data_IF_836249283647
#
_entry.id   IF_836249283647
#
_cell.length_a   1.000
_cell.length_b   1.000
_cell.length_c   1.000
_cell.angle_alpha   90.00
_cell.angle_beta   90.00
_cell.angle_gamma   90.00
#
_symmetry.space_group_name_H-M   'P 1'
#
loop_
_entity.id
_entity.type
_entity.pdbx_description
1 polymer ?
#
# COMPACT_ATOMS: atom_id res chain seq x y z
N UNK A 1 -85.73 -19.51 -26.84
CA UNK A 1 -84.47 -19.76 -27.01
C UNK A 1 -84.01 -18.99 -27.61
N UNK A 2 -83.13 -18.24 -25.76
CA UNK A 2 -81.86 -17.05 -25.78
C UNK A 2 -80.52 -17.82 -24.85
N UNK A 3 -79.67 -17.48 -26.48
CA UNK A 3 -78.43 -18.06 -25.85
C UNK A 3 -77.66 -16.86 -25.23
N UNK A 4 -77.28 -17.27 -23.99
CA UNK A 4 -76.72 -16.54 -23.11
C UNK A 4 -75.22 -16.86 -23.27
N UNK A 5 -73.92 -15.84 -23.57
CA UNK A 5 -72.41 -15.88 -24.04
C UNK A 5 -71.80 -14.93 -22.47
N UNK A 6 -71.56 -16.12 -22.32
CA UNK A 6 -70.67 -15.85 -20.85
C UNK A 6 -69.38 -15.34 -20.98
N UNK A 7 -68.90 -14.05 -21.14
CA UNK A 7 -67.27 -13.38 -21.09
C UNK A 7 -66.64 -13.57 -20.30
N UNK A 8 -66.06 -14.39 -20.23
CA UNK A 8 -64.70 -14.91 -19.36
C UNK A 8 -63.72 -13.49 -19.46
N UNK A 9 -63.81 -12.67 -18.37
CA UNK A 9 -62.74 -11.55 -17.87
C UNK A 9 -61.52 -12.48 -17.65
N UNK A 10 -60.60 -12.74 -18.30
CA UNK A 10 -58.76 -12.94 -18.16
C UNK A 10 -58.47 -11.68 -16.91
N UNK A 11 -58.17 -11.89 -15.58
CA UNK A 11 -57.92 -10.80 -14.70
C UNK A 11 -56.04 -11.33 -14.85
N UNK A 12 -55.24 -10.64 -15.75
CA UNK A 12 -54.00 -10.19 -16.06
C UNK A 12 -53.29 -9.58 -14.25
N UNK A 13 -52.65 -10.45 -13.57
CA UNK A 13 -52.07 -10.27 -12.12
C UNK A 13 -50.70 -9.55 -12.68
N UNK A 14 -50.68 -8.04 -12.42
CA UNK A 14 -48.95 -8.06 -12.27
C UNK A 14 -48.47 -8.17 -11.50
N UNK A 15 -47.58 -9.01 -11.18
CA UNK A 15 -46.61 -9.18 -9.72
C UNK A 15 -45.71 -8.18 -9.63
N UNK A 16 -45.69 -7.20 -9.09
CA UNK A 16 -44.47 -6.21 -8.97
C UNK A 16 -43.45 -6.87 -8.11
N UNK A 17 -41.96 -7.04 -8.82
CA UNK A 17 -41.21 -7.69 -7.71
C UNK A 17 -40.51 -6.53 -7.47
N UNK A 18 -40.11 -6.40 -5.78
CA UNK A 18 -39.78 -5.19 -5.38
C UNK A 18 -38.34 -5.64 -5.50
N UNK A 19 -37.20 -4.36 -6.43
CA UNK A 19 -35.90 -4.51 -6.15
C UNK A 19 -35.62 -3.87 -4.90
N UNK A 20 -34.81 -4.93 -4.59
CA UNK A 20 -34.21 -4.62 -3.17
C UNK A 20 -32.95 -4.22 -3.73
N UNK A 21 -33.08 -2.35 -3.73
CA UNK A 21 -31.34 -1.87 -4.07
C UNK A 21 -30.83 -2.30 -2.43
N UNK A 22 -29.87 -2.60 -3.06
CA UNK A 22 -28.68 -3.10 -2.27
C UNK A 22 -27.75 -1.87 -2.32
N UNK A 23 -27.74 -1.24 -0.72
CA UNK A 23 -26.94 -0.30 -0.55
C UNK A 23 -25.34 -0.29 -0.79
N UNK A 24 -24.63 -0.09 -1.75
CA UNK A 24 -23.29 -0.43 -1.70
C UNK A 24 -22.68 0.56 -0.36
N UNK A 25 -22.93 0.23 0.63
CA UNK A 25 -22.12 0.81 1.92
C UNK A 25 -20.15 0.96 1.53
N UNK A 26 -20.20 2.17 1.25
CA UNK A 26 -18.62 2.58 0.80
C UNK A 26 -18.35 2.34 2.53
N UNK A 27 -17.22 1.61 2.83
CA UNK A 27 -16.49 1.44 3.87
C UNK A 27 -15.99 3.12 3.82
N UNK A 28 -16.22 4.01 5.31
CA UNK A 28 -16.06 4.88 5.59
C UNK A 28 -14.17 4.94 6.13
N UNK A 29 -13.39 5.74 5.46
CA UNK A 29 -12.05 5.26 6.29
C UNK A 29 -11.64 5.56 7.37
N UNK A 30 -10.47 4.77 7.75
CA UNK A 30 -10.48 4.61 9.56
C UNK A 30 -10.14 6.12 10.02
N UNK A 31 -10.21 6.17 10.96
CA UNK A 31 -9.85 7.50 11.82
C UNK A 31 -8.30 7.60 11.84
N UNK A 32 -7.37 9.06 11.41
CA UNK A 32 -5.82 8.99 11.20
C UNK A 32 -5.95 9.38 12.52
N UNK A 33 -4.71 8.92 13.46
CA UNK A 33 -4.06 9.92 14.42
C UNK A 33 -2.68 9.85 14.48
N UNK A 34 -2.01 11.00 14.88
CA UNK A 34 -1.21 12.09 14.55
C UNK A 34 -0.95 12.38 16.15
N UNK A 35 0.82 11.76 16.61
CA UNK A 35 1.23 11.70 17.55
C UNK A 35 2.67 12.31 16.96
N UNK A 36 3.23 13.70 17.76
CA UNK A 36 4.15 14.77 18.27
C UNK A 36 4.70 15.25 19.02
N UNK A 37 6.65 15.13 19.09
CA UNK A 37 6.84 15.48 20.31
C UNK A 37 6.42 17.23 20.27
N UNK A 38 6.61 17.75 19.08
CA UNK A 38 6.24 19.14 18.56
C UNK A 38 5.93 19.24 17.42
N UNK A 39 5.24 20.75 16.82
CA UNK A 39 4.81 20.99 15.95
C UNK A 39 4.99 22.59 15.44
N UNK A 40 5.05 22.75 14.40
CA UNK A 40 4.89 24.03 13.80
C UNK A 40 4.30 24.37 12.88
N UNK A 41 3.51 25.45 12.47
CA UNK A 41 2.51 25.72 11.30
C UNK A 41 3.23 27.29 10.53
N UNK A 42 3.73 27.12 9.51
CA UNK A 42 4.20 28.05 8.68
C UNK A 42 2.98 28.48 7.51
N UNK A 43 2.39 29.95 7.73
CA UNK A 43 1.33 30.02 7.61
C UNK A 43 1.37 31.10 5.77
N UNK A 44 3.28 31.48 5.93
CA UNK A 44 3.72 32.22 4.23
C UNK A 44 3.84 30.73 3.19
N UNK A 45 4.08 29.44 3.81
CA UNK A 45 4.57 28.71 3.07
C UNK A 45 3.51 27.57 3.27
N UNK A 46 2.38 27.74 3.64
CA UNK A 46 1.18 26.66 4.22
C UNK A 46 2.13 25.36 4.50
N UNK A 47 3.24 25.35 5.52
CA UNK A 47 3.75 24.14 5.46
C UNK A 47 3.46 23.44 7.16
N UNK A 48 3.46 22.47 7.50
CA UNK A 48 3.49 21.78 8.94
C UNK A 48 4.29 21.16 9.05
N UNK A 49 5.24 21.83 9.84
CA UNK A 49 6.91 20.96 10.72
C UNK A 49 6.16 19.73 11.92
N UNK A 50 6.73 18.56 11.92
CA UNK A 50 6.62 17.93 12.78
C UNK A 50 8.18 17.76 13.54
N UNK A 51 8.51 17.39 14.99
CA UNK A 51 9.58 16.52 15.55
C UNK A 51 8.69 15.54 16.04
N UNK A 52 9.37 14.00 16.31
CA UNK A 52 8.99 12.98 16.69
C UNK A 52 7.84 12.74 16.22
N UNK A 53 7.53 12.19 15.03
CA UNK A 53 6.22 12.39 14.39
C UNK A 53 5.51 10.70 14.41
N UNK A 54 4.95 10.15 14.93
CA UNK A 54 3.91 9.01 14.66
C UNK A 54 2.14 8.91 14.30
N UNK A 55 2.17 8.60 12.87
CA UNK A 55 0.90 8.84 12.39
C UNK A 55 0.41 7.41 12.44
N UNK A 56 -0.99 6.74 12.42
CA UNK A 56 -1.51 5.76 12.52
C UNK A 56 -3.04 5.33 12.08
N UNK A 57 -3.17 4.60 10.74
CA UNK A 57 -4.72 4.61 10.59
C UNK A 57 -4.65 3.18 10.41
N UNK A 58 -5.83 2.41 11.04
CA UNK A 58 -6.15 0.82 11.06
C UNK A 58 -4.13 0.46 11.05
N UNK A 59 -3.64 -0.44 10.15
CA UNK A 59 -2.62 -1.34 10.20
C UNK A 59 -1.29 -0.67 9.88
N UNK A 60 -1.80 0.83 9.23
CA UNK A 60 -0.69 1.88 8.53
C UNK A 60 -0.30 1.93 10.02
N UNK A 61 1.03 2.26 9.89
CA UNK A 61 2.13 3.14 10.85
C UNK A 61 3.14 3.73 10.26
N UNK A 62 3.40 5.37 10.44
CA UNK A 62 4.59 5.89 9.87
C UNK A 62 5.17 6.27 11.02
N UNK A 63 6.81 6.56 11.21
CA UNK A 63 7.25 6.88 12.66
C UNK A 63 8.73 7.50 12.23
N UNK A 64 8.80 8.93 12.55
CA UNK A 64 10.53 9.41 11.71
C UNK A 64 10.71 10.86 13.12
N UNK A 65 11.85 10.91 12.92
CA UNK A 65 12.35 11.95 13.49
C UNK A 65 11.87 13.05 13.31
N UNK A 66 11.33 13.44 12.01
CA UNK A 66 10.94 15.20 11.49
C UNK A 66 9.94 14.46 10.42
N UNK A 67 8.89 15.77 9.98
CA UNK A 67 8.23 15.51 8.96
C UNK A 67 7.63 16.96 8.79
N UNK A 68 7.20 17.41 6.95
CA UNK A 68 6.77 18.62 6.58
C UNK A 68 5.87 17.98 6.15
N UNK A 69 4.54 18.46 6.10
CA UNK A 69 3.21 18.43 5.69
C UNK A 69 2.88 19.52 4.38
N UNK A 70 1.95 19.19 3.52
CA UNK A 70 1.23 20.79 2.55
C UNK A 70 0.10 20.73 3.47
N UNK A 71 -0.72 19.61 4.24
CA UNK A 71 -1.82 20.18 4.99
C UNK A 71 -1.86 18.73 5.15
N UNK A 72 -3.01 19.06 6.69
CA UNK A 72 -3.63 17.72 7.70
C UNK A 72 -4.64 17.18 7.33
N UNK A 73 -5.67 17.96 5.99
CA UNK A 73 -6.86 16.91 6.02
C UNK A 73 -6.74 15.68 5.19
N UNK A 74 -5.43 15.35 5.01
CA UNK A 74 -5.32 14.38 4.33
C UNK A 74 -6.27 13.72 2.84
N UNK A 75 -6.78 14.72 2.45
CA UNK A 75 -7.58 14.06 1.40
C UNK A 75 -6.61 14.21 -0.04
N UNK A 76 -5.84 15.27 -0.10
CA UNK A 76 -4.84 15.36 -1.16
C UNK A 76 -3.50 16.17 -0.22
N UNK A 77 -2.63 14.80 0.25
CA UNK A 77 -1.66 16.02 1.29
C UNK A 77 -0.51 14.86 0.14
N UNK A 78 0.70 15.91 0.78
CA UNK A 78 1.95 15.04 0.33
C UNK A 78 2.98 15.36 1.65
N UNK A 79 3.76 14.65 2.19
CA UNK A 79 4.31 14.09 3.88
C UNK A 79 6.00 14.07 3.04
N UNK A 80 6.48 14.66 3.39
CA UNK A 80 8.22 14.43 3.93
C UNK A 80 8.59 14.15 5.16
N UNK A 81 8.65 12.72 5.15
CA UNK A 81 9.42 11.99 6.56
C UNK A 81 10.67 11.96 6.19
N UNK A 82 11.63 12.07 7.76
CA UNK A 82 13.26 12.50 7.38
C UNK A 82 13.89 11.64 8.94
N UNK A 83 14.68 10.83 9.00
CA UNK A 83 15.89 10.52 10.00
C UNK A 83 14.60 9.73 10.62
N UNK A 84 15.67 8.21 10.17
CA UNK A 84 14.95 6.68 11.14
C UNK A 84 13.33 6.32 10.73
N UNK A 85 13.11 6.47 8.97
CA UNK A 85 11.85 6.70 9.25
C UNK A 85 11.16 4.38 8.84
N UNK A 86 10.64 4.62 9.49
CA UNK A 86 9.84 3.63 9.65
C UNK A 86 8.46 3.54 9.02
N UNK A 87 7.99 2.47 8.42
CA UNK A 87 6.48 2.35 7.88
C UNK A 87 6.19 0.78 8.36
N UNK A 88 5.06 0.48 9.20
CA UNK A 88 4.34 -0.59 8.81
C UNK A 88 3.43 -0.38 8.25
N UNK A 89 3.24 -2.02 7.61
CA UNK A 89 1.86 -2.25 7.21
C UNK A 89 1.02 -3.26 6.87
N UNK A 90 0.07 -3.90 7.39
CA UNK A 90 0.23 -4.93 8.01
C UNK A 90 1.29 -5.60 8.50
N UNK A 91 1.87 -6.98 7.51
CA UNK A 91 2.97 -7.63 7.78
C UNK A 91 4.22 -7.41 7.69
N UNK A 92 4.39 -5.86 6.79
CA UNK A 92 5.42 -5.50 6.05
C UNK A 92 5.67 -4.26 6.87
N UNK A 93 7.07 -4.36 6.75
CA UNK A 93 7.93 -3.48 7.67
C UNK A 93 9.12 -2.90 6.54
N UNK A 94 8.84 -1.24 6.58
CA UNK A 94 10.18 -0.45 5.50
C UNK A 94 10.70 0.29 6.60
N UNK A 95 12.14 0.50 6.51
CA UNK A 95 13.33 1.33 7.14
C UNK A 95 13.89 2.18 5.77
N UNK A 96 14.03 3.53 5.86
CA UNK A 96 14.37 4.06 4.89
C UNK A 96 15.07 5.33 6.10
N UNK A 97 16.16 6.40 5.33
CA UNK A 97 16.40 7.69 5.80
C UNK A 97 15.45 8.69 5.76
N UNK A 98 15.07 8.45 4.64
CA UNK A 98 13.70 9.76 4.17
C UNK A 98 12.48 8.80 3.54
N UNK A 99 11.32 8.92 3.26
CA UNK A 99 10.09 8.91 2.52
C UNK A 99 9.48 10.31 2.03
N UNK A 100 8.75 9.91 1.23
CA UNK A 100 8.30 10.88 0.49
C UNK A 100 6.35 9.98 1.03
N UNK A 101 5.33 10.79 0.94
CA UNK A 101 4.07 9.64 1.16
C UNK A 101 3.34 10.56 0.68
N UNK A 102 2.34 10.52 -0.53
CA UNK A 102 0.98 10.53 -0.43
C UNK A 102 -0.09 10.19 -0.08
N UNK A 103 -0.75 10.87 0.61
CA UNK A 103 -2.37 10.36 0.90
C UNK A 103 -3.13 11.24 0.10
N UNK A 104 -4.33 10.21 -0.44
CA UNK A 104 -5.38 10.83 -1.32
C UNK A 104 -6.93 9.88 -0.65
N UNK A 105 -7.97 10.74 -0.50
CA UNK A 105 -9.06 10.57 -0.05
C UNK A 105 -8.97 9.65 1.30
N UNK A 106 -8.46 10.38 2.08
CA UNK A 106 -7.72 10.15 3.44
C UNK A 106 -6.99 8.87 3.50
N UNK A 107 -6.62 8.03 2.84
CA UNK A 107 -5.70 6.78 2.31
C UNK A 107 -4.30 7.08 1.85
N UNK A 108 -3.77 5.80 2.65
CA UNK A 108 -1.95 5.71 1.68
C UNK A 108 -2.53 5.84 0.36
N UNK A 109 -1.87 6.46 -0.87
CA UNK A 109 -1.63 6.00 -1.76
C UNK A 109 -0.15 5.95 -2.35
N UNK A 110 1.12 6.34 -2.68
CA UNK A 110 2.09 6.25 -2.64
C UNK A 110 3.15 6.56 -1.68
N UNK A 111 4.15 6.25 -1.40
CA UNK A 111 5.41 5.85 -0.66
C UNK A 111 6.77 6.04 -1.38
N UNK A 112 7.31 7.07 -1.79
CA UNK A 112 8.89 6.95 -2.05
C UNK A 112 9.89 6.94 -1.63
N UNK A 113 10.93 6.10 -0.81
CA UNK A 113 11.84 5.68 -0.13
C UNK A 113 13.70 6.25 -0.05
N UNK A 114 13.97 6.88 0.26
CA UNK A 114 15.23 6.69 0.00
C UNK A 114 16.31 6.21 0.78
N UNK A 115 17.01 5.33 0.62
CA UNK A 115 18.06 5.13 2.07
C UNK A 115 19.89 4.51 1.72
N UNK A 116 20.21 4.16 2.09
CA UNK A 116 21.50 3.49 2.26
C UNK A 116 22.09 1.99 2.74
N UNK A 117 21.38 1.15 2.41
CA UNK A 117 19.86 0.92 1.51
C UNK A 117 18.42 1.79 1.99
N UNK A 118 17.34 1.80 1.52
CA UNK A 118 16.27 1.41 2.09
C UNK A 118 16.38 -0.25 2.17
N UNK A 119 15.52 -0.41 3.22
CA UNK A 119 14.84 -2.25 3.25
C UNK A 119 13.81 -2.23 3.53
N UNK A 120 13.02 -3.82 3.37
CA UNK A 120 11.98 -3.96 4.11
C UNK A 120 12.03 -5.42 4.43
N UNK A 121 11.21 -5.90 5.23
CA UNK A 121 10.67 -6.77 5.60
C UNK A 121 9.38 -7.46 5.79
N UNK A 122 8.96 -8.54 5.09
CA UNK A 122 7.68 -8.94 5.02
C UNK A 122 7.48 -10.22 6.14
N UNK A 123 6.80 -10.37 7.34
CA UNK A 123 6.39 -11.80 7.79
C UNK A 123 5.13 -12.51 7.73
N UNK A 124 4.77 -12.06 6.90
CA UNK A 124 3.51 -13.07 6.51
C UNK A 124 2.91 -14.27 7.54
N UNK A 125 2.25 -14.23 8.58
CA UNK A 125 2.08 -15.38 9.30
C UNK A 125 1.30 -16.80 8.08
N UNK A 126 1.14 -16.50 7.27
CA UNK A 126 0.04 -17.20 6.25
C UNK A 126 1.52 -17.94 5.27
N UNK A 127 2.79 -17.32 5.51
CA UNK A 127 3.78 -18.29 4.86
C UNK A 127 5.05 -18.75 5.80
N UNK A 128 5.39 -19.72 5.17
CA UNK A 128 6.53 -20.37 5.77
C UNK A 128 8.23 -19.73 6.13
N UNK A 129 7.91 -18.69 4.90
CA UNK A 129 9.54 -18.22 4.67
C UNK A 129 8.93 -16.56 4.65
N UNK A 130 10.42 -15.83 5.40
CA UNK A 130 10.07 -14.27 5.07
C UNK A 130 10.86 -14.13 4.17
N UNK A 131 10.20 -12.54 3.72
CA UNK A 131 10.61 -12.15 2.55
C UNK A 131 11.53 -10.61 3.06
N UNK A 132 12.77 -10.49 2.32
CA UNK A 132 13.45 -9.20 2.58
C UNK A 132 13.95 -8.96 1.53
N UNK A 133 13.82 -7.60 1.40
CA UNK A 133 14.56 -6.81 0.71
C UNK A 133 14.98 -5.68 0.59
N UNK A 134 15.50 -4.64 -0.27
CA UNK A 134 15.98 -3.67 -0.49
C UNK A 134 16.99 -2.80 -1.88
N UNK A 135 17.15 -2.16 -1.60
CA UNK A 135 17.54 -0.80 -2.70
C UNK A 135 18.08 0.55 -1.87
N UNK A 136 19.15 0.94 -3.10
CA UNK A 136 18.54 2.64 -2.76
C UNK A 136 17.16 3.45 -2.47
N UNK A 137 16.54 3.04 -3.79
CA UNK A 137 15.07 3.80 -4.05
C UNK A 137 14.21 2.49 -3.87
N UNK A 138 12.84 2.82 -3.29
CA UNK A 138 11.72 1.88 -2.87
C UNK A 138 11.07 2.82 -3.35
N UNK A 139 9.56 1.81 -3.72
CA UNK A 139 8.64 2.42 -3.75
C UNK A 139 7.31 2.02 -4.06
N UNK A 140 6.51 1.90 -2.78
CA UNK A 140 5.14 1.48 -3.01
C UNK A 140 4.28 2.07 -3.02
N UNK A 141 3.45 1.17 -3.97
CA UNK A 141 2.45 1.44 -4.83
C UNK A 141 1.07 0.83 -3.86
N UNK A 142 0.22 1.27 -2.86
CA UNK A 142 -0.80 1.06 -2.25
C UNK A 142 -1.89 0.50 -2.97
N UNK A 143 -2.60 1.17 -4.10
CA UNK A 143 -3.59 0.23 -4.75
C UNK A 143 -3.19 -0.46 -5.65
N UNK A 144 -1.72 -0.98 -6.21
CA UNK A 144 -1.43 -1.65 -7.52
C UNK A 144 -1.20 -2.77 -6.18
N UNK A 145 -0.76 -2.29 -4.91
CA UNK A 145 0.12 -3.60 -3.71
C UNK A 145 1.40 -3.98 -4.51
N UNK A 146 1.95 -3.34 -4.75
CA UNK A 146 3.46 -3.19 -5.70
C UNK A 146 4.45 -2.42 -4.58
N UNK A 147 5.71 -3.49 -4.61
CA UNK A 147 6.70 -2.73 -4.20
C UNK A 147 7.98 -2.80 -5.29
N UNK A 148 8.35 -1.44 -5.64
CA UNK A 148 9.24 -1.91 -6.75
C UNK A 148 10.84 -1.35 -5.87
N UNK A 149 12.15 -1.68 -6.33
CA UNK A 149 13.32 -1.48 -5.77
C UNK A 149 14.35 -1.66 -7.16
N UNK A 150 15.05 -0.24 -7.28
CA UNK A 150 16.16 0.48 -8.07
C UNK A 150 17.17 1.10 -7.21
N UNK A 151 18.05 0.44 -8.19
CA UNK A 151 19.18 0.95 -8.19
C UNK A 151 20.11 -0.10 -6.59
N UNK A 152 20.66 -1.18 -7.05
CA UNK A 152 21.34 -1.37 -6.32
C UNK A 152 19.87 -2.83 -5.44
N UNK A 153 18.77 -2.86 -6.67
CA UNK A 153 17.95 -3.96 -6.10
C UNK A 153 18.29 -5.69 -5.45
N UNK A 154 17.60 -5.74 -4.15
CA UNK A 154 18.12 -6.92 -4.12
C UNK A 154 16.92 -7.73 -3.11
N UNK A 155 16.57 -9.29 -3.37
CA UNK A 155 15.45 -9.71 -2.83
C UNK A 155 15.37 -10.51 -2.23
N UNK A 156 15.50 -11.31 -0.72
CA UNK A 156 15.73 -12.86 -0.29
C UNK A 156 14.14 -13.35 0.06
N UNK A 157 14.22 -14.17 -0.41
CA UNK A 157 13.30 -15.55 -0.27
C UNK A 157 13.84 -16.50 0.68
N UNK A 158 13.57 -17.03 1.96
CA UNK A 158 14.22 -17.82 2.32
C UNK A 158 15.62 -17.48 2.12
N UNK A 159 16.51 -19.08 1.44
CA UNK A 159 17.45 -19.19 0.64
C UNK A 159 17.74 -18.83 -0.69
N UNK A 160 17.00 -18.34 -0.97
CA UNK A 160 17.05 -17.59 -2.27
C UNK A 160 17.14 -16.13 -2.40
N UNK A 161 18.25 -15.73 -3.12
CA UNK A 161 18.12 -13.97 -3.58
C UNK A 161 18.47 -14.00 -5.11
N UNK A 162 17.69 -13.02 -5.46
CA UNK A 162 17.49 -11.93 -6.57
C UNK A 162 17.99 -10.86 -6.50
N UNK A 163 19.12 -10.60 -7.25
CA UNK A 163 20.14 -9.18 -7.45
C UNK A 163 19.27 -8.83 -9.15
N UNK A 164 19.62 -7.65 -9.17
CA UNK A 164 19.17 -6.87 -10.76
C UNK A 164 19.25 -5.09 -10.33
N UNK A 165 19.23 -4.35 -11.25
CA UNK A 165 18.87 -2.66 -11.69
C UNK A 165 16.93 -2.14 -10.86
N UNK A 166 16.67 -3.31 -11.22
CA UNK A 166 15.04 -3.63 -11.13
C UNK A 166 14.28 -4.27 -10.57
N UNK A 167 13.83 -4.36 -9.69
CA UNK A 167 12.80 -5.76 -8.95
C UNK A 167 11.24 -5.24 -8.62
N UNK A 168 10.69 -6.17 -8.78
CA UNK A 168 9.09 -5.19 -8.40
C UNK A 168 8.21 -6.81 -7.76
N UNK A 169 8.32 -6.67 -6.57
CA UNK A 169 7.31 -7.49 -5.64
C UNK A 169 5.72 -7.39 -5.62
N UNK A 170 5.31 -8.22 -5.99
CA UNK A 170 3.90 -8.42 -5.48
C UNK A 170 3.35 -8.80 -4.70
N UNK A 171 2.89 -7.89 -4.24
CA UNK A 171 2.54 -8.30 -2.30
C UNK A 171 1.45 -9.22 -2.34
N UNK A 172 0.30 -9.12 -3.15
CA UNK A 172 -1.03 -9.99 -3.13
C UNK A 172 -0.84 -11.32 -4.12
N UNK A 173 -0.14 -10.96 -4.98
CA UNK A 173 0.43 -12.18 -5.83
C UNK A 173 1.65 -13.14 -5.34
N UNK A 174 2.73 -12.79 -4.71
CA UNK A 174 3.85 -13.00 -3.37
C UNK A 174 4.61 -13.49 -5.03
N UNK A 175 4.58 -12.38 -5.76
CA UNK A 175 5.68 -12.62 -7.13
C UNK A 175 6.79 -11.90 -7.14
N UNK A 176 7.97 -12.33 -7.82
CA UNK A 176 8.60 -11.04 -8.04
C UNK A 176 9.03 -11.21 -9.63
N UNK A 177 9.33 -9.90 -10.20
CA UNK A 177 9.74 -9.63 -11.39
C UNK A 177 10.60 -8.84 -11.17
N UNK A 178 11.81 -9.46 -12.46
CA UNK A 178 12.57 -8.41 -12.39
C UNK A 178 13.25 -8.46 -13.33
N UNK A 179 14.34 -7.39 -13.98
CA UNK A 179 14.47 -6.98 -15.05
C UNK A 179 13.82 -5.91 -16.00
N UNK A 180 14.43 -4.80 -16.43
CA UNK A 180 13.83 -3.75 -17.18
C UNK A 180 14.66 -3.92 -18.36
N UNK A 181 14.25 -3.38 -19.35
CA UNK A 181 14.92 -3.41 -20.73
C UNK A 181 15.87 -1.81 -20.88
N UNK A 182 15.39 -1.41 -19.59
CA UNK A 182 16.17 0.29 -19.74
C UNK A 182 17.53 -0.16 -18.52
N UNK A 183 17.32 -1.20 -17.69
CA UNK A 183 18.33 -1.88 -16.60
C UNK A 183 20.12 -1.96 -17.12
N UNK A 184 19.83 -2.61 -18.20
CA UNK A 184 21.13 -2.97 -18.97
C UNK A 184 22.06 -4.36 -18.46
N UNK A 185 22.02 -4.43 -16.91
CA UNK A 185 22.44 -5.14 -16.25
C UNK A 185 21.50 -6.80 -16.36
N UNK A 186 21.98 -7.53 -16.03
CA UNK A 186 21.62 -8.62 -16.07
C UNK A 186 20.63 -9.34 -14.62
N UNK A 187 19.55 -10.07 -14.36
CA UNK A 187 19.37 -10.48 -13.25
C UNK A 187 20.85 -11.68 -12.58
N UNK A 188 20.92 -11.45 -11.44
CA UNK A 188 21.55 -12.91 -10.61
C UNK A 188 20.43 -13.30 -9.56
N UNK A 189 20.45 -14.67 -10.16
CA UNK A 189 19.49 -15.42 -9.10
C UNK A 189 20.47 -16.75 -8.43
N UNK A 190 20.48 -16.67 -7.55
CA UNK A 190 21.47 -17.29 -6.50
C UNK A 190 19.98 -18.34 -5.45
N UNK A 191 20.49 -19.32 -5.77
CA UNK A 191 19.94 -20.69 -5.09
C UNK A 191 20.38 -21.54 -4.45
N UNK A 192 20.32 -21.72 -2.85
CA UNK A 192 20.99 -22.19 -2.24
C UNK A 192 20.34 -23.80 -1.73
N UNK A 193 20.63 -24.89 -2.07
CA UNK A 193 20.02 -26.30 -1.35
C UNK A 193 19.97 -26.22 -0.27
N UNK A 194 19.17 -26.84 0.08
CA UNK A 194 18.54 -26.95 1.87
C UNK A 194 19.67 -28.01 2.15
N UNK A 195 20.23 -27.34 3.48
CA UNK A 195 21.59 -28.28 4.33
C UNK A 195 20.93 -29.76 4.14
N UNK A 196 22.13 -30.68 4.20
CA UNK A 196 21.97 -32.65 4.11
C UNK A 196 22.22 -32.49 5.00
N UNK A 197 21.30 -33.74 6.02
CA UNK A 197 21.54 -34.09 7.19
C UNK A 197 22.27 -35.27 7.06
#
# INVERSE_FOLDING_TARGET
>A
MVNFVHKLRKGLLLFSIPTLAIAQQGEEPLPISLDADSSSFDRDSNLVFFSGLSIAQGDLKIEANEAEATGLDFEMSEWIFSGNVRISIDSTIIRASTAEVSFQTHELSTVNLLGDPAVFEDFSAARAIDIRGGASILKYDNQARTLRMTDGAWLSEGSNEFRGCDLIYDIDEEKITSGSSECGEPVVITILPPPTD
#
